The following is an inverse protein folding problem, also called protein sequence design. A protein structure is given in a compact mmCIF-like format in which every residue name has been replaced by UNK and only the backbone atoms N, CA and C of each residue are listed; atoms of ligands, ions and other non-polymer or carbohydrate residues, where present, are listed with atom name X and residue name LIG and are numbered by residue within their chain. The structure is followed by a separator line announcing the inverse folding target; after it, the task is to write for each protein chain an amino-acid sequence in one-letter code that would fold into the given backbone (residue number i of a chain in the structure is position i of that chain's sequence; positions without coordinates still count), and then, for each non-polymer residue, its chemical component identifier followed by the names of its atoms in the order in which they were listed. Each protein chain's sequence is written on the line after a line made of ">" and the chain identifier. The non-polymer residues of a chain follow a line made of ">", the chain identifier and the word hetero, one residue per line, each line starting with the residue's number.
data_IF_115071971634
#
_entry.id   IF_115071971634
#
_cell.length_a   1.000
_cell.length_b   1.000
_cell.length_c   1.000
_cell.angle_alpha   90.00
_cell.angle_beta   90.00
_cell.angle_gamma   90.00
#
_symmetry.space_group_name_H-M   'P 1'
#
loop_
_entity.id
_entity.type
_entity.pdbx_description
1 polymer ?
#
# COMPACT_ATOMS: atom_id res chain seq x y z
N UNK A 1 25.15 5.40 -6.87
CA UNK A 1 24.88 4.85 -5.72
C UNK A 1 24.24 3.58 -5.77
N UNK A 2 25.18 2.35 -4.92
CA UNK A 2 25.18 1.18 -5.54
C UNK A 2 23.77 0.48 -4.30
N UNK A 3 23.09 0.36 -4.47
CA UNK A 3 21.33 -0.20 -3.76
C UNK A 3 20.83 -1.78 -4.47
N UNK A 4 21.16 -2.80 -3.86
CA UNK A 4 21.17 -4.02 -4.12
C UNK A 4 20.16 -4.76 -3.17
N UNK A 5 19.05 -3.85 -3.16
CA UNK A 5 17.55 -4.40 -2.44
C UNK A 5 16.53 -3.27 -1.89
N UNK A 6 15.93 -3.78 -1.18
CA UNK A 6 14.55 -2.82 -0.68
C UNK A 6 13.53 -3.43 0.59
N UNK A 7 13.47 -3.50 1.54
CA UNK A 7 12.27 -4.29 2.06
C UNK A 7 11.18 -3.22 2.43
N UNK A 8 9.92 -3.17 2.41
CA UNK A 8 8.93 -3.01 2.58
C UNK A 8 8.88 -2.75 4.18
N UNK A 9 8.57 -1.70 4.72
CA UNK A 9 7.83 -1.81 6.39
C UNK A 9 6.39 -1.70 6.14
N UNK A 10 5.19 -2.43 6.52
CA UNK A 10 5.70 -3.79 6.96
C UNK A 10 4.86 -4.44 6.46
N UNK A 11 5.28 -6.16 6.55
CA UNK A 11 4.73 -7.46 6.05
C UNK A 11 3.24 -7.41 6.68
N UNK A 12 2.76 -7.68 8.04
CA UNK A 12 1.51 -7.08 8.69
C UNK A 12 1.72 -5.48 9.06
N UNK A 13 0.41 -5.37 9.39
CA UNK A 13 -0.60 -4.54 10.61
C UNK A 13 0.65 -4.83 12.11
N UNK A 14 1.26 -4.23 12.45
CA UNK A 14 1.95 -4.09 13.88
C UNK A 14 1.71 -3.21 15.10
N UNK A 15 2.59 -3.71 15.89
CA UNK A 15 2.23 -2.57 17.15
C UNK A 15 3.07 -1.63 17.03
N UNK A 16 2.92 -0.49 16.63
CA UNK A 16 3.88 0.71 16.06
C UNK A 16 3.80 1.80 17.20
N UNK A 17 5.02 1.42 18.31
CA UNK A 17 5.48 1.99 19.44
C UNK A 17 4.19 2.63 20.08
N UNK A 18 3.43 1.95 20.70
CA UNK A 18 2.40 2.15 21.83
C UNK A 18 1.16 2.17 21.10
N UNK A 19 1.04 1.97 19.82
CA UNK A 19 -0.65 1.80 19.33
C UNK A 19 -0.56 0.82 18.04
N UNK A 20 -1.78 0.19 18.23
CA UNK A 20 -2.01 -0.02 16.72
C UNK A 20 -3.02 0.61 16.32
N UNK A 21 -3.29 1.85 16.24
CA UNK A 21 -4.06 2.32 15.21
C UNK A 21 -3.01 2.90 13.68
N UNK A 22 -2.02 3.32 13.99
CA UNK A 22 -1.46 3.23 12.71
C UNK A 22 -1.38 1.81 11.40
N UNK A 23 -1.47 1.95 10.59
CA UNK A 23 -1.75 0.70 9.19
C UNK A 23 -0.52 1.11 8.61
N UNK A 24 0.21 -0.25 8.86
CA UNK A 24 1.51 0.32 7.66
C UNK A 24 1.57 -0.70 7.17
N UNK A 25 0.46 -2.46 7.55
CA UNK A 25 1.03 -3.62 6.72
C UNK A 25 0.20 -3.65 5.58
N UNK A 26 1.34 -4.30 4.36
CA UNK A 26 0.87 -5.35 3.58
C UNK A 26 -0.77 -6.46 3.73
N UNK A 27 -0.54 -6.65 4.64
CA UNK A 27 -1.63 -7.10 5.07
C UNK A 27 -1.86 -7.02 6.43
N UNK A 28 -3.42 -6.78 6.74
CA UNK A 28 -4.39 -6.29 7.71
C UNK A 28 -4.14 -6.84 8.54
N UNK A 29 -4.09 -6.73 9.76
CA UNK A 29 -4.30 -7.79 11.05
C UNK A 29 -5.30 -7.32 12.30
N UNK A 30 -6.97 -7.69 12.65
CA UNK A 30 -7.25 -7.69 13.35
C UNK A 30 -6.60 -8.34 14.78
N UNK A 31 -5.72 -7.27 15.78
CA UNK A 31 -5.70 -7.65 17.02
C UNK A 31 -6.34 -7.83 18.08
N UNK A 32 -7.69 -6.79 17.72
CA UNK A 32 -8.61 -6.43 19.16
C UNK A 32 -9.61 -7.49 19.10
N UNK A 33 -10.28 -8.27 18.29
CA UNK A 33 -11.42 -9.01 18.00
C UNK A 33 -11.00 -10.43 17.40
N UNK A 34 -10.31 -10.51 16.62
CA UNK A 34 -9.48 -11.77 15.50
C UNK A 34 -8.61 -12.85 16.47
N UNK A 35 -9.24 -13.80 17.51
CA UNK A 35 -8.56 -14.28 17.78
C UNK A 35 -7.05 -15.16 17.12
N UNK A 36 -7.76 -15.65 15.97
CA UNK A 36 -7.03 -16.27 14.82
C UNK A 36 -5.53 -15.63 14.30
N UNK A 37 -5.62 -14.43 14.48
CA UNK A 37 -4.82 -13.35 13.95
C UNK A 37 -4.91 -13.20 12.46
N UNK A 38 -5.67 -13.72 11.69
CA UNK A 38 -6.11 -13.47 10.00
C UNK A 38 -5.23 -12.48 9.22
N UNK A 39 -4.26 -12.68 8.98
CA UNK A 39 -3.60 -11.67 7.68
C UNK A 39 -4.82 -11.89 6.63
N UNK A 40 -4.94 -10.39 6.32
CA UNK A 40 -5.72 -10.43 5.05
C UNK A 40 -5.41 -9.07 4.16
N UNK A 41 -5.11 -9.39 3.34
CA UNK A 41 -4.34 -8.75 2.09
C UNK A 41 -5.26 -7.58 1.89
N UNK A 42 -4.23 -6.61 1.33
CA UNK A 42 -4.73 -5.04 0.82
C UNK A 42 -4.40 -5.45 -0.58
N UNK A 43 -4.81 -3.87 -0.90
CA UNK A 43 -4.72 -3.64 -2.28
C UNK A 43 -2.91 -3.59 -2.15
N UNK A 44 -2.45 -3.22 -1.32
CA UNK A 44 -0.85 -3.12 -1.51
C UNK A 44 0.08 -4.22 -2.15
N UNK A 45 -0.83 -5.68 -1.35
CA UNK A 45 -0.17 -7.24 -1.45
C UNK A 45 0.10 -7.41 -3.25
N UNK A 46 -1.25 -6.78 -3.90
CA UNK A 46 -1.15 -7.13 -5.53
C UNK A 46 -0.40 -6.14 -6.37
N UNK A 47 -0.22 -4.43 -5.21
CA UNK A 47 0.91 -4.21 -6.15
C UNK A 47 2.10 -4.30 -6.02
N UNK A 48 2.43 -4.97 -4.88
CA UNK A 48 3.53 -5.33 -4.54
C UNK A 48 4.46 -5.89 -5.20
N UNK A 49 3.62 -7.34 -5.26
CA UNK A 49 3.32 -8.44 -6.45
C UNK A 49 3.90 -8.42 -7.60
N UNK A 50 2.75 -7.34 -8.39
CA UNK A 50 3.27 -6.67 -9.36
C UNK A 50 4.50 -6.04 -9.76
N UNK A 51 4.99 -5.07 -8.86
CA UNK A 51 6.28 -4.38 -9.52
C UNK A 51 7.45 -5.44 -9.05
N UNK A 52 7.35 -6.02 -7.77
CA UNK A 52 8.36 -7.37 -7.90
C UNK A 52 8.48 -8.07 -8.84
N UNK A 53 7.50 -8.90 -9.45
CA UNK A 53 7.77 -9.85 -10.38
C UNK A 53 8.03 -8.66 -11.89
N UNK A 54 7.97 -7.58 -12.61
CA UNK A 54 7.88 -6.81 -13.13
C UNK A 54 8.93 -6.20 -12.87
N UNK A 55 10.34 -6.22 -11.92
CA UNK A 55 11.38 -6.04 -11.30
C UNK A 55 11.34 -4.21 -12.12
N UNK A 56 10.15 -3.81 -11.26
CA UNK A 56 9.51 -2.24 -11.31
C UNK A 56 8.06 -1.44 -11.32
N UNK A 57 8.24 -0.62 -11.45
CA UNK A 57 6.89 0.29 -12.01
C UNK A 57 6.84 0.19 -13.39
N UNK A 58 5.36 0.36 -14.08
CA UNK A 58 5.19 0.77 -15.47
C UNK A 58 5.56 1.65 -16.11
N UNK A 59 6.49 2.36 -16.80
CA UNK A 59 7.06 3.16 -17.64
C UNK A 59 6.21 4.35 -17.85
N UNK A 60 5.37 4.27 -17.99
CA UNK A 60 4.13 5.31 -17.97
C UNK A 60 3.29 5.87 -15.98
N UNK A 61 3.96 5.10 -15.12
CA UNK A 61 3.75 5.14 -14.06
C UNK A 61 4.35 6.93 -13.63
N UNK A 62 3.13 7.74 -12.89
CA UNK A 62 3.50 9.17 -12.95
C UNK A 62 3.11 9.17 -11.16
N UNK A 63 4.21 9.07 -10.12
CA UNK A 63 3.53 9.09 -8.59
C UNK A 63 2.70 10.42 -8.43
N UNK A 64 1.12 10.68 -7.90
CA UNK A 64 1.13 11.73 -7.75
C UNK A 64 1.62 12.57 -7.12
N UNK A 65 1.82 13.97 -7.98
CA UNK A 65 2.36 14.90 -6.72
C UNK A 65 2.16 14.74 -5.32
N UNK A 66 3.54 15.00 -4.55
CA UNK A 66 2.98 15.04 -2.85
C UNK A 66 2.03 15.82 -2.61
N UNK A 67 0.81 15.36 -1.97
CA UNK A 67 -0.66 15.94 -1.62
C UNK A 67 -1.64 15.81 -2.53
N UNK A 68 -1.34 15.27 -3.72
CA UNK A 68 -2.95 15.23 -4.54
C UNK A 68 -3.54 13.91 -3.60
N UNK A 69 -4.81 15.16 -3.34
CA UNK A 69 -5.98 14.31 -3.14
C UNK A 69 -6.69 13.98 -4.31
N UNK A 70 -7.02 12.31 -4.27
CA UNK A 70 -7.80 11.42 -5.04
C UNK A 70 -9.16 11.14 -4.27
N UNK A 71 -10.32 11.68 -5.02
CA UNK A 71 -11.65 11.84 -4.26
C UNK A 71 -12.07 12.63 -3.59
N UNK A 72 -11.33 13.72 -3.04
CA UNK A 72 -11.44 14.43 -1.56
C UNK A 72 -10.26 13.71 -0.44
N UNK A 73 -9.92 12.94 -1.00
CA UNK A 73 -8.54 12.27 0.40
C UNK A 73 -7.11 12.12 -0.24
N UNK A 74 -6.32 12.38 0.90
CA UNK A 74 -4.85 12.17 0.66
C UNK A 74 -4.57 11.04 -0.04
N UNK A 75 -4.19 10.97 -1.25
CA UNK A 75 -2.78 9.76 -1.68
C UNK A 75 -2.63 8.36 -0.90
N UNK A 76 -2.28 9.23 0.53
CA UNK A 76 -1.59 8.00 1.62
C UNK A 76 -3.03 7.54 2.41
N UNK A 77 -4.18 7.95 1.98
CA UNK A 77 -5.49 7.35 2.97
C UNK A 77 -6.40 6.78 2.16
N UNK A 78 -6.09 6.41 0.49
CA UNK A 78 -6.73 5.65 0.18
C UNK A 78 -6.95 4.21 0.99
N UNK A 79 -8.27 4.33 1.85
CA UNK A 79 -8.71 2.76 2.75
C UNK A 79 -9.90 3.21 2.39
N UNK A 80 -11.14 2.71 1.67
CA UNK A 80 -12.25 1.92 2.33
C UNK A 80 -12.05 0.36 1.94
N UNK A 81 -12.41 -0.47 2.69
CA UNK A 81 -12.58 -1.88 2.46
C UNK A 81 -13.50 -1.92 1.40
N UNK A 82 -12.75 -2.74 0.22
CA UNK A 82 -13.56 -3.30 -0.94
C UNK A 82 -13.86 -2.28 -2.17
N UNK A 83 -13.01 -1.56 -2.04
CA UNK A 83 -12.82 0.23 -2.75
C UNK A 83 -11.32 -0.67 -3.83
N UNK A 84 -11.52 -0.42 -5.17
CA UNK A 84 -10.32 -1.12 -6.38
C UNK A 84 -9.42 -0.22 -6.42
N UNK A 85 -8.09 0.02 -5.89
CA UNK A 85 -7.28 1.31 -6.55
C UNK A 85 -6.99 1.34 -7.97
N UNK A 86 -8.12 2.21 -8.96
CA UNK A 86 -8.02 2.21 -10.23
C UNK A 86 -6.64 3.42 -9.89
N UNK A 87 -5.26 3.54 -10.55
CA UNK A 87 -4.51 4.44 -10.94
C UNK A 87 -5.04 4.89 -12.01
N UNK A 88 -4.98 6.26 -12.27
CA UNK A 88 -5.28 6.69 -13.77
C UNK A 88 -4.52 6.76 -14.54
N UNK A 89 -4.16 6.13 -15.83
CA UNK A 89 -3.03 6.25 -16.64
C UNK A 89 -3.22 7.40 -17.66
N UNK A 90 -2.44 8.90 -16.61
CA UNK A 90 -2.79 9.92 -17.88
C UNK A 90 -2.72 9.60 -19.13
N UNK A 91 -3.88 10.04 -19.90
CA UNK A 91 -3.25 10.14 -21.32
C UNK A 91 -2.22 11.24 -21.58
N UNK A 92 -0.83 10.36 -22.41
CA UNK A 92 0.11 11.26 -23.16
C UNK A 92 -0.60 12.48 -23.46
N UNK A 93 0.18 13.74 -23.16
CA UNK A 93 0.38 14.95 -23.96
C UNK A 93 1.24 14.84 -25.11
#
# INVERSE_FOLDING_TARGET
>A
MNVIGYNYWSLTDNYEWGSYAPRYGLYTVDVTTDPDLIRRPTDAVAAYRDITTRHGVPTGYHPPAAGVVLDGRPALQLRRPGERITVPMSPLA
#
